data_IF_374229346817
#
_entry.id   IF_374229346817
#
_cell.length_a   1.000
_cell.length_b   1.000
_cell.length_c   1.000
_cell.angle_alpha   90.00
_cell.angle_beta   90.00
_cell.angle_gamma   90.00
#
_symmetry.space_group_name_H-M   'P 1'
#
loop_
_entity.id
_entity.type
_entity.pdbx_description
1 polymer ?
#
# COMPACT_ATOMS: atom_id res chain seq x y z
N UNK A 1 14.91 60.05 -1.88
CA UNK A 1 15.66 60.75 -1.51
C UNK A 1 16.65 61.47 -2.51
N UNK A 2 17.03 60.41 -3.45
CA UNK A 2 17.49 61.03 -4.66
C UNK A 2 16.92 61.53 -5.33
N UNK A 3 15.23 61.82 -5.93
CA UNK A 3 14.51 62.29 -6.30
C UNK A 3 14.31 64.10 -5.97
N UNK A 4 13.94 64.08 -4.58
CA UNK A 4 14.23 65.62 -4.28
C UNK A 4 15.52 66.00 -4.25
N UNK A 5 16.48 65.60 -4.33
CA UNK A 5 17.73 66.10 -4.67
C UNK A 5 18.09 66.99 -5.83
N UNK A 6 17.86 65.70 -7.00
CA UNK A 6 17.45 65.97 -8.66
C UNK A 6 16.60 67.18 -8.76
N UNK A 7 15.39 67.22 -7.98
CA UNK A 7 14.21 68.50 -8.66
C UNK A 7 15.27 70.05 -7.77
N UNK A 8 15.67 69.66 -6.43
CA UNK A 8 15.96 70.98 -5.83
C UNK A 8 17.51 71.36 -6.83
N UNK A 9 18.29 70.91 -6.90
CA UNK A 9 19.60 70.98 -8.25
C UNK A 9 19.14 71.34 -9.19
N UNK A 10 18.51 70.53 -10.24
CA UNK A 10 17.82 70.64 -11.53
C UNK A 10 17.30 72.40 -11.59
N UNK A 11 16.02 72.94 -10.17
CA UNK A 11 15.46 73.67 -10.28
C UNK A 11 15.89 74.89 -9.82
N UNK A 12 17.52 74.55 -9.08
CA UNK A 12 18.15 75.67 -9.17
C UNK A 12 19.35 76.18 -10.22
N UNK A 13 19.91 75.36 -10.84
CA UNK A 13 20.19 75.53 -12.21
C UNK A 13 19.63 76.16 -13.25
N UNK A 14 18.20 75.77 -13.30
CA UNK A 14 17.59 76.91 -14.36
C UNK A 14 17.39 77.75 -13.89
N UNK A 15 16.89 78.57 -12.69
CA UNK A 15 16.69 79.44 -11.87
C UNK A 15 17.77 80.48 -12.34
N UNK A 16 19.03 79.93 -12.12
CA UNK A 16 20.56 80.66 -11.91
C UNK A 16 20.71 81.34 -13.50
N UNK A 17 19.91 80.47 -14.45
CA UNK A 17 20.46 80.33 -16.11
C UNK A 17 19.05 81.76 -16.47
N UNK A 18 18.37 81.98 -15.95
CA UNK A 18 17.31 82.75 -16.58
C UNK A 18 17.09 84.33 -16.20
N UNK A 19 17.27 85.37 -17.06
CA UNK A 19 17.35 86.37 -17.07
C UNK A 19 15.98 87.07 -16.96
N UNK A 20 14.73 86.48 -16.62
CA UNK A 20 13.66 87.18 -17.12
C UNK A 20 12.78 86.80 -15.90
N UNK A 21 12.61 88.14 -15.64
CA UNK A 21 11.06 88.24 -14.31
C UNK A 21 9.92 87.31 -14.45
N UNK A 22 9.59 86.57 -15.90
CA UNK A 22 8.45 86.00 -16.24
C UNK A 22 8.37 84.60 -16.60
N UNK A 23 9.71 83.94 -16.27
CA UNK A 23 8.83 82.04 -16.58
C UNK A 23 9.07 81.66 -15.12
N UNK A 24 8.57 81.76 -13.63
CA UNK A 24 7.71 81.21 -12.62
C UNK A 24 7.09 80.65 -12.87
N UNK A 25 5.68 80.98 -13.88
CA UNK A 25 4.68 79.98 -13.81
C UNK A 25 4.74 78.73 -14.56
N UNK A 26 5.58 78.80 -15.65
CA UNK A 26 6.66 77.91 -16.84
C UNK A 26 6.89 77.01 -16.08
N UNK A 27 7.99 77.37 -15.07
CA UNK A 27 9.13 76.27 -14.28
C UNK A 27 7.72 75.68 -13.39
N UNK A 28 6.56 75.86 -12.56
CA UNK A 28 6.08 75.37 -11.39
C UNK A 28 5.21 74.48 -12.27
N UNK A 29 4.69 74.79 -13.55
CA UNK A 29 3.26 73.70 -14.06
C UNK A 29 4.36 72.63 -14.83
N UNK A 30 6.01 72.33 -15.31
CA UNK A 30 6.31 71.66 -15.63
C UNK A 30 6.86 70.44 -14.68
N UNK A 31 7.35 70.89 -13.12
CA UNK A 31 7.83 70.46 -11.91
C UNK A 31 6.15 69.60 -11.61
N UNK A 32 5.25 70.00 -11.56
CA UNK A 32 3.72 69.67 -11.69
C UNK A 32 3.55 68.69 -12.32
N UNK A 33 3.93 68.83 -13.69
CA UNK A 33 3.62 67.75 -14.51
C UNK A 33 4.36 66.34 -14.33
N UNK A 34 6.06 66.85 -14.19
CA UNK A 34 7.03 65.62 -13.70
C UNK A 34 6.64 64.63 -12.35
N UNK A 35 5.91 65.53 -11.05
CA UNK A 35 5.46 65.28 -9.97
C UNK A 35 4.28 64.10 -10.11
N UNK A 36 3.77 64.46 -11.15
CA UNK A 36 2.53 63.97 -11.37
C UNK A 36 2.62 62.12 -12.78
N UNK A 37 4.32 62.48 -13.37
CA UNK A 37 4.54 61.14 -14.03
C UNK A 37 4.59 60.40 -13.24
N UNK A 38 5.71 60.68 -12.29
CA UNK A 38 6.08 60.34 -11.17
C UNK A 38 5.49 59.65 -9.92
N UNK A 39 4.18 59.80 -10.47
CA UNK A 39 3.16 59.00 -9.53
C UNK A 39 3.43 59.57 -7.84
N UNK A 40 3.60 60.51 -7.89
CA UNK A 40 3.82 60.92 -6.39
C UNK A 40 2.25 61.15 -5.24
N UNK A 41 2.14 60.80 -4.99
CA UNK A 41 0.65 60.96 -4.21
C UNK A 41 0.50 62.56 -3.31
N UNK A 42 2.06 62.83 -2.58
CA UNK A 42 1.67 64.16 -2.17
C UNK A 42 3.01 64.95 -3.53
N UNK A 43 2.57 66.15 -3.61
CA UNK A 43 3.80 67.25 -4.78
C UNK A 43 4.90 67.24 -3.29
N UNK A 44 6.30 67.28 -3.75
CA UNK A 44 7.47 67.78 -2.87
C UNK A 44 6.70 69.54 -2.97
N UNK A 45 6.94 70.13 -1.34
CA UNK A 45 6.64 71.69 -1.40
C UNK A 45 7.86 72.18 -1.76
N UNK A 46 7.72 72.96 -3.16
CA UNK A 46 9.06 73.86 -3.58
C UNK A 46 8.94 75.56 -3.22
N UNK A 47 10.17 75.42 -2.45
CA UNK A 47 10.37 77.36 -2.17
C UNK A 47 11.55 77.80 -2.71
N UNK A 48 11.76 78.49 -2.86
CA UNK A 48 12.53 79.53 -3.06
C UNK A 48 13.07 80.62 -2.46
N UNK A 49 13.98 80.97 -2.22
CA UNK A 49 14.70 81.67 -1.11
C UNK A 49 15.74 82.60 -1.08
N UNK A 50 16.26 83.86 -0.62
CA UNK A 50 16.99 84.25 -0.45
C UNK A 50 18.27 84.16 0.14
N UNK A 51 19.41 84.69 0.51
CA UNK A 51 20.77 84.12 0.97
C UNK A 51 19.99 84.05 2.96
N UNK A 52 18.76 84.78 2.90
CA UNK A 52 18.67 84.93 4.33
C UNK A 52 17.23 83.67 4.95
N UNK A 53 17.14 83.44 4.01
CA UNK A 53 15.85 82.61 4.41
C UNK A 53 14.54 82.88 4.00
N UNK A 54 14.65 83.87 3.48
CA UNK A 54 13.04 84.73 3.05
C UNK A 54 12.50 83.97 1.97
N UNK A 55 11.24 83.75 1.86
CA UNK A 55 10.58 83.15 0.84
C UNK A 55 10.38 84.14 -0.42
N UNK A 56 11.09 84.24 -1.61
CA UNK A 56 10.76 84.84 -2.68
C UNK A 56 9.64 84.74 -3.72
N UNK A 57 9.49 83.29 -3.91
CA UNK A 57 8.36 82.60 -4.52
C UNK A 57 8.02 81.01 -4.07
N UNK A 58 6.79 80.20 -3.49
CA UNK A 58 6.79 79.34 -3.35
C UNK A 58 5.21 79.31 -4.37
N UNK A 59 5.67 77.54 -4.62
CA UNK A 59 4.71 76.59 -5.49
C UNK A 59 3.27 77.00 -5.25
N UNK A 60 1.96 76.65 -5.79
CA UNK A 60 1.01 76.96 -5.95
C UNK A 60 0.34 75.71 -4.31
N UNK A 61 -0.34 76.27 -3.36
CA UNK A 61 -0.84 75.27 -2.25
C UNK A 61 -2.04 74.97 -3.27
N UNK A 62 -1.63 73.56 -3.72
CA UNK A 62 -3.57 73.11 -3.76
C UNK A 62 -3.35 71.65 -2.98
N UNK A 63 -4.28 71.76 -1.95
CA UNK A 63 -5.07 70.28 -1.38
C UNK A 63 -4.21 69.94 0.13
N UNK A 64 -4.90 70.26 0.71
CA UNK A 64 -5.00 69.28 2.13
C UNK A 64 -3.69 68.95 2.63
N UNK A 65 -3.49 69.82 3.93
CA UNK A 65 -2.75 68.87 4.90
C UNK A 65 -1.35 69.00 5.05
N UNK A 66 -0.58 70.09 4.20
CA UNK A 66 1.00 70.65 4.94
C UNK A 66 0.92 71.16 6.24
N UNK A 67 2.00 71.43 6.40
CA UNK A 67 2.15 72.34 7.67
C UNK A 67 2.09 74.23 7.36
N UNK A 68 0.75 74.59 7.49
CA UNK A 68 0.43 76.03 7.17
C UNK A 68 1.76 76.70 7.75
N UNK A 69 2.70 76.70 6.57
CA UNK A 69 3.96 78.02 6.91
C UNK A 69 3.33 79.89 6.90
N UNK A 70 2.38 80.20 8.02
CA UNK A 70 2.22 81.43 7.89
C UNK A 70 3.12 82.37 8.30
N UNK A 71 4.19 82.24 8.40
CA UNK A 71 5.22 83.11 8.41
C UNK A 71 6.46 82.77 6.92
N UNK A 72 6.36 84.35 6.49
CA UNK A 72 7.11 83.97 4.74
C UNK A 72 8.75 83.61 4.84
N UNK A 73 8.90 83.08 5.73
CA UNK A 73 10.13 82.20 6.16
C UNK A 73 10.28 81.12 6.19
N UNK A 74 11.37 79.99 5.31
CA UNK A 74 12.33 78.86 5.68
C UNK A 74 13.01 78.72 7.13
N UNK A 75 12.55 77.16 8.06
CA UNK A 75 13.16 77.56 9.26
C UNK A 75 14.46 77.69 9.00
N UNK A 76 14.85 78.62 10.00
CA UNK A 76 16.51 78.93 9.93
C UNK A 76 17.30 77.46 10.12
N UNK A 77 16.69 76.41 10.88
CA UNK A 77 17.46 75.58 11.21
C UNK A 77 17.79 74.63 9.54
N UNK A 78 17.08 75.29 8.61
CA UNK A 78 17.64 74.19 6.95
C UNK A 78 18.77 74.88 6.74
N UNK A 79 18.95 75.82 7.09
CA UNK A 79 20.12 76.96 6.42
C UNK A 79 21.35 76.20 6.76
N UNK A 80 21.30 76.10 8.85
CA UNK A 80 22.45 75.96 9.79
C UNK A 80 23.53 74.78 9.31
N UNK A 81 22.74 73.51 8.88
CA UNK A 81 23.39 72.09 8.59
C UNK A 81 24.35 72.70 7.24
N UNK A 82 25.53 71.71 7.03
CA UNK A 82 25.88 71.79 5.74
C UNK A 82 25.73 70.65 4.55
N UNK A 83 24.92 69.77 5.29
CA UNK A 83 24.14 68.61 4.00
C UNK A 83 23.27 68.86 3.66
N UNK A 84 23.49 68.46 2.25
CA UNK A 84 22.53 68.90 1.21
C UNK A 84 20.67 68.03 2.15
N UNK A 85 20.60 67.42 2.50
CA UNK A 85 19.38 66.74 2.92
C UNK A 85 19.26 66.88 4.53
N UNK A 86 18.06 67.77 5.00
CA UNK A 86 17.98 67.46 6.45
C UNK A 86 16.71 67.17 7.16
N UNK A 87 17.22 66.05 8.42
CA UNK A 87 15.63 66.01 8.58
C UNK A 87 15.29 66.63 9.55
N UNK A 88 14.34 67.24 9.77
CA UNK A 88 13.62 68.32 10.93
C UNK A 88 12.45 67.81 11.48
N UNK A 89 12.28 68.37 12.64
CA UNK A 89 10.56 68.92 13.35
C UNK A 89 10.46 70.03 13.54
N UNK A 90 9.30 70.14 12.64
CA UNK A 90 8.46 71.26 12.42
C UNK A 90 6.93 70.80 12.61
N UNK A 91 6.89 71.74 13.63
CA UNK A 91 5.40 71.15 14.11
C UNK A 91 4.93 70.20 14.77
N UNK A 92 5.95 69.64 14.87
CA UNK A 92 5.64 67.60 15.42
C UNK A 92 6.24 67.02 14.34
N UNK A 93 5.69 67.58 13.42
CA UNK A 93 5.81 66.86 11.85
C UNK A 93 7.40 66.18 11.22
N UNK A 94 7.89 65.28 11.57
CA UNK A 94 9.47 65.09 10.46
C UNK A 94 9.08 65.56 9.17
N UNK A 95 9.50 66.07 8.74
CA UNK A 95 10.48 66.67 7.15
C UNK A 95 11.30 66.25 6.51
N UNK A 96 11.47 66.07 5.37
CA UNK A 96 12.74 65.96 5.17
C UNK A 96 12.62 67.27 4.45
N UNK A 97 14.10 68.31 4.57
CA UNK A 97 14.33 69.17 3.49
C UNK A 97 15.30 68.97 2.37
N UNK A 98 15.45 68.84 1.49
CA UNK A 98 16.50 69.19 0.15
C UNK A 98 16.67 70.75 0.02
N UNK A 99 18.13 71.63 0.32
CA UNK A 99 18.46 72.44 -0.39
C UNK A 99 19.56 72.45 -1.32
N UNK A 100 19.13 73.49 -2.30
CA UNK A 100 20.49 73.61 -3.51
C UNK A 100 20.81 74.83 -3.61
N UNK A 101 22.03 75.61 -4.19
CA UNK A 101 22.09 77.03 -3.80
C UNK A 101 21.99 77.26 -5.30
N UNK A 102 21.11 78.36 -5.85
CA UNK A 102 20.87 79.14 -6.85
C UNK A 102 22.49 80.04 -6.87
N UNK A 103 23.18 79.95 -8.15
CA UNK A 103 24.16 80.52 -8.59
C UNK A 103 23.90 81.19 -9.68
N UNK A 104 24.07 82.53 -9.86
CA UNK A 104 23.90 83.71 -10.71
C UNK A 104 25.21 84.78 -10.84
N UNK A 105 25.79 83.95 -12.16
CA UNK A 105 27.66 84.32 -12.80
C UNK A 105 28.66 83.97 -11.25
N UNK A 106 28.57 83.05 -10.92
CA UNK A 106 29.36 82.48 -9.98
C UNK A 106 28.56 82.70 -8.47
N UNK A 107 28.56 83.84 -8.40
CA UNK A 107 27.68 84.38 -6.80
C UNK A 107 26.02 84.00 -6.63
N UNK A 108 26.64 83.27 -5.28
CA UNK A 108 25.27 82.60 -4.91
C UNK A 108 24.66 83.80 -4.49
N UNK A 109 22.71 83.70 -4.79
CA UNK A 109 21.73 84.37 -4.96
C UNK A 109 20.73 84.59 -3.82
N UNK A 110 20.76 82.92 -3.84
CA UNK A 110 19.64 82.34 -3.21
C UNK A 110 19.75 80.32 -2.81
N UNK A 111 18.58 80.04 -2.32
CA UNK A 111 18.43 78.96 -2.40
C UNK A 111 16.94 77.84 -3.07
N UNK A 112 17.31 76.74 -3.46
CA UNK A 112 16.06 76.15 -3.61
C UNK A 112 15.62 75.40 -2.47
N UNK A 113 14.90 75.35 -1.83
CA UNK A 113 14.47 74.18 -0.82
C UNK A 113 13.18 73.49 -1.36
N UNK A 114 13.24 72.20 -0.93
CA UNK A 114 12.35 71.14 -1.79
C UNK A 114 11.78 70.06 0.06
N UNK A 115 10.59 70.23 0.14
CA UNK A 115 10.41 69.79 1.82
C UNK A 115 9.36 68.73 1.55
N UNK A 116 9.20 67.14 2.38
CA UNK A 116 8.52 66.27 2.11
C UNK A 116 8.01 65.78 3.03
N UNK A 117 6.89 65.29 4.05
CA UNK A 117 6.91 65.03 5.36
C UNK A 117 7.71 63.64 5.06
N UNK A 118 8.34 63.42 6.34
CA UNK A 118 8.71 61.68 6.62
C UNK A 118 7.42 61.11 6.76
N UNK A 119 6.31 60.93 7.19
CA UNK A 119 5.35 60.34 7.57
C UNK A 119 4.79 59.30 5.92
N UNK A 120 4.92 60.16 5.20
CA UNK A 120 4.86 59.54 3.59
C UNK A 120 5.38 58.51 3.24
N UNK A 121 6.84 58.81 3.36
CA UNK A 121 8.04 57.55 3.05
C UNK A 121 7.79 56.56 3.91
N UNK A 122 7.49 56.65 5.47
CA UNK A 122 6.96 55.42 6.54
C UNK A 122 5.97 54.87 5.81
N UNK A 123 4.76 54.55 4.70
CA UNK A 123 4.04 54.04 4.25
C UNK A 123 4.35 53.21 3.38
N UNK A 124 5.80 53.29 2.09
CA UNK A 124 6.34 51.77 1.83
C UNK A 124 6.93 50.93 2.60
N UNK A 125 7.59 51.19 4.24
CA UNK A 125 7.75 50.13 4.85
C UNK A 125 6.53 49.45 5.25
N UNK A 126 5.48 49.74 5.43
CA UNK A 126 4.10 49.17 5.76
C UNK A 126 3.99 47.70 4.74
N UNK A 127 3.49 48.29 3.86
CA UNK A 127 3.65 47.23 2.52
C UNK A 127 4.51 46.25 2.48
N UNK A 128 6.09 46.69 2.49
CA UNK A 128 6.75 45.51 2.62
C UNK A 128 6.79 44.34 3.87
N UNK A 129 6.08 45.40 5.22
CA UNK A 129 5.93 44.39 5.99
C UNK A 129 4.88 43.33 6.29
N UNK A 130 3.79 43.68 5.64
CA UNK A 130 2.77 43.09 5.14
C UNK A 130 3.20 41.50 4.33
N UNK A 131 3.98 42.42 2.94
CA UNK A 131 4.56 41.29 2.16
C UNK A 131 5.85 40.13 2.98
N UNK A 132 5.92 40.70 3.49
CA UNK A 132 6.96 39.71 4.33
C UNK A 132 6.03 38.67 5.06
N UNK A 133 5.55 39.14 6.24
CA UNK A 133 4.59 38.44 7.27
C UNK A 133 3.46 37.02 5.88
N UNK A 134 3.41 37.57 4.70
CA UNK A 134 2.21 37.02 4.25
C UNK A 134 3.86 35.82 3.61
N UNK A 135 4.65 35.96 2.76
CA UNK A 135 5.43 34.84 2.54
C UNK A 135 5.98 34.01 3.62
N UNK A 136 6.16 34.84 4.84
CA UNK A 136 6.23 33.50 5.92
C UNK A 136 5.05 32.70 6.23
N UNK A 137 3.97 33.23 6.18
CA UNK A 137 3.09 32.29 6.65
C UNK A 137 3.05 31.32 5.25
N UNK A 138 2.91 32.04 4.01
CA UNK A 138 2.89 30.97 2.95
C UNK A 138 3.95 29.99 3.10
N UNK A 139 5.04 29.89 3.16
CA UNK A 139 6.15 29.10 3.40
C UNK A 139 5.78 28.19 4.78
N UNK A 140 5.14 28.82 5.99
CA UNK A 140 4.53 27.39 6.94
C UNK A 140 3.64 26.73 6.61
N UNK A 141 2.53 27.23 5.67
CA UNK A 141 1.78 26.72 5.33
C UNK A 141 2.20 25.46 4.15
N UNK A 142 3.04 25.80 3.38
CA UNK A 142 3.97 24.67 2.53
C UNK A 142 4.56 23.85 3.76
N UNK A 143 5.81 23.75 4.29
CA UNK A 143 6.20 23.71 4.84
C UNK A 143 4.82 22.47 5.99
N UNK A 144 4.02 22.68 6.29
CA UNK A 144 3.13 22.10 6.94
C UNK A 144 2.76 20.88 6.14
N UNK A 145 1.94 21.31 5.05
CA UNK A 145 1.69 20.69 3.97
C UNK A 145 2.88 19.28 3.64
N UNK A 146 3.87 19.89 3.09
CA UNK A 146 4.89 18.60 2.99
C UNK A 146 4.90 17.55 4.19
N UNK A 147 5.12 18.50 5.47
CA UNK A 147 5.14 17.11 6.30
C UNK A 147 3.82 15.97 6.42
N UNK A 148 2.80 16.69 6.56
CA UNK A 148 1.51 15.99 6.57
C UNK A 148 1.73 14.94 5.45
N UNK A 149 1.83 15.54 4.14
CA UNK A 149 2.12 14.72 2.87
C UNK A 149 3.37 13.13 2.85
N UNK A 150 4.38 13.57 4.12
CA UNK A 150 5.68 13.25 3.69
C UNK A 150 4.96 11.97 4.93
N UNK A 151 3.85 12.39 6.05
CA UNK A 151 4.09 11.49 6.60
C UNK A 151 2.30 10.80 6.45
N UNK A 152 1.76 10.63 5.85
CA UNK A 152 0.58 10.05 5.82
C UNK A 152 0.71 9.35 4.32
N UNK A 153 1.57 9.74 3.87
CA UNK A 153 1.29 9.23 2.29
C UNK A 153 2.61 8.62 2.22
N UNK A 154 3.87 9.26 2.15
CA UNK A 154 5.26 8.68 1.66
C UNK A 154 5.93 7.67 2.56
N UNK A 155 5.53 7.71 4.04
CA UNK A 155 6.29 6.94 4.79
C UNK A 155 5.60 5.38 4.75
N UNK A 156 4.01 5.33 4.67
CA UNK A 156 3.38 3.88 4.47
C UNK A 156 3.70 3.26 3.40
N UNK A 157 4.27 4.19 2.21
CA UNK A 157 4.60 3.37 0.75
C UNK A 157 6.10 2.93 1.35
N UNK A 158 6.90 3.43 1.66
CA UNK A 158 8.50 2.96 2.22
C UNK A 158 8.35 2.18 3.04
N UNK A 159 7.59 2.24 3.97
CA UNK A 159 7.50 1.01 5.09
C UNK A 159 7.17 -0.22 3.98
N UNK A 160 6.01 -0.44 2.87
CA UNK A 160 5.86 -1.48 2.48
C UNK A 160 6.49 -1.72 1.10
N UNK A 161 7.61 -0.86 0.56
CA UNK A 161 8.51 -1.46 -0.41
C UNK A 161 9.80 -1.77 0.69
N UNK A 162 10.08 -1.65 1.99
CA UNK A 162 10.98 -2.37 2.61
C UNK A 162 10.50 -3.97 3.02
N UNK A 163 9.44 -3.37 3.15
CA UNK A 163 8.93 -5.08 3.39
C UNK A 163 8.82 -6.10 2.22
N UNK A 164 8.36 -5.52 1.09
CA UNK A 164 8.55 -5.93 0.08
C UNK A 164 9.98 -6.59 -0.47
N UNK A 165 11.03 -5.74 0.13
CA UNK A 165 12.49 -6.36 0.08
C UNK A 165 13.22 -7.48 0.95
N UNK A 166 12.21 -7.24 1.99
CA UNK A 166 12.50 -8.29 3.13
C UNK A 166 11.64 -10.03 2.69
N UNK A 167 10.37 -9.64 2.23
CA UNK A 167 9.69 -10.60 1.22
C UNK A 167 10.65 -11.55 0.42
N UNK A 168 11.41 -10.88 -0.59
CA UNK A 168 12.15 -10.97 -1.56
C UNK A 168 13.69 -11.75 -0.87
N UNK A 169 14.32 -11.79 0.02
CA UNK A 169 14.94 -12.26 0.88
C UNK A 169 14.39 -13.39 1.16
N UNK A 170 13.25 -13.36 1.30
CA UNK A 170 12.27 -15.12 2.45
C UNK A 170 12.03 -15.09 3.50
N UNK A 171 12.28 -13.77 4.51
CA UNK A 171 11.27 -13.44 5.43
C UNK A 171 10.25 -12.57 5.41
N UNK A 172 9.02 -14.06 5.74
CA UNK A 172 7.93 -13.58 5.73
C UNK A 172 6.81 -12.85 6.79
N UNK A 173 7.52 -12.85 8.07
CA UNK A 173 7.30 -12.57 9.07
C UNK A 173 7.31 -10.52 9.05
N UNK A 174 6.79 -10.64 8.59
CA UNK A 174 6.83 -8.84 8.80
C UNK A 174 5.86 -7.94 9.18
N UNK A 175 6.28 -6.93 9.96
CA UNK A 175 5.37 -5.99 10.99
C UNK A 175 4.76 -4.71 10.11
N UNK A 176 4.10 -4.65 9.80
CA UNK A 176 3.39 -3.23 9.06
C UNK A 176 2.34 -2.72 10.16
N UNK A 177 3.45 -1.58 10.96
CA UNK A 177 2.15 -0.81 12.14
C UNK A 177 1.47 0.12 11.64
N UNK A 178 2.16 0.50 10.45
CA UNK A 178 1.30 1.42 9.55
C UNK A 178 -0.22 1.28 9.27
N UNK A 179 -0.92 1.63 10.21
CA UNK A 179 -2.37 2.11 9.42
C UNK A 179 -3.28 3.31 9.18
N UNK A 180 -2.97 3.76 7.71
CA UNK A 180 -2.86 5.42 7.16
C UNK A 180 -4.33 5.48 6.72
N UNK A 181 -5.00 6.15 7.31
CA UNK A 181 -6.65 6.65 7.25
C UNK A 181 -7.03 6.94 5.80
N UNK A 182 -5.93 7.41 4.98
CA UNK A 182 -6.22 7.27 3.20
C UNK A 182 -6.29 5.98 2.62
N UNK A 183 -7.99 6.09 2.09
CA UNK A 183 -8.57 5.00 1.60
C UNK A 183 -7.13 4.46 0.22
N UNK A 184 -6.78 4.84 -0.38
CA UNK A 184 -5.87 4.02 -1.30
C UNK A 184 -4.85 3.43 -0.82
N UNK A 185 -3.75 3.92 0.32
CA UNK A 185 -3.07 3.84 1.33
C UNK A 185 -3.16 2.74 2.40
N UNK A 186 -4.48 3.00 2.72
CA UNK A 186 -4.63 1.88 3.45
C UNK A 186 -5.11 0.41 3.11
N UNK A 187 -5.98 0.07 1.56
CA UNK A 187 -5.93 -0.77 0.58
C UNK A 187 -4.61 -1.49 0.54
N UNK A 188 -3.69 -0.66 0.08
CA UNK A 188 -2.31 -0.72 -0.16
C UNK A 188 -2.03 -1.58 0.13
N UNK A 189 -1.60 -1.24 1.53
CA UNK A 189 -1.37 -1.75 3.22
C UNK A 189 -1.75 -3.10 3.20
N UNK A 190 -3.38 -3.50 3.26
CA UNK A 190 -3.91 -4.01 3.51
C UNK A 190 -3.77 -5.66 2.22
N UNK A 191 -4.14 -5.13 1.18
CA UNK A 191 -3.73 -6.16 0.46
C UNK A 191 -2.29 -6.67 0.11
N UNK A 192 -1.42 -6.16 0.86
CA UNK A 192 0.13 -6.19 0.89
C UNK A 192 -0.01 -6.93 2.00
N UNK A 193 -0.53 -7.16 3.29
CA UNK A 193 -0.47 -7.65 4.56
C UNK A 193 -1.29 -9.45 4.34
N UNK A 194 -2.08 -9.13 3.51
CA UNK A 194 -3.08 -10.60 3.14
C UNK A 194 -2.17 -11.18 1.87
N UNK A 195 -1.45 -10.81 1.20
CA UNK A 195 -0.62 -11.21 -0.22
C UNK A 195 0.29 -11.71 1.44
N UNK A 196 1.14 -11.51 2.14
CA UNK A 196 2.18 -11.52 2.58
C UNK A 196 1.59 -12.98 3.66
N UNK A 197 0.48 -12.35 4.57
CA UNK A 197 0.25 -14.01 5.57
C UNK A 197 -0.13 -14.53 4.35
N UNK A 198 -0.58 -15.10 3.39
CA UNK A 198 -0.90 -15.97 2.14
C UNK A 198 0.68 -17.03 1.90
N UNK A 199 1.44 -15.89 1.50
CA UNK A 199 2.83 -16.75 1.24
C UNK A 199 3.35 -17.20 2.52
N UNK A 200 3.28 -16.75 3.75
CA UNK A 200 4.07 -17.33 4.61
C UNK A 200 3.23 -18.63 4.99
N UNK A 201 1.91 -18.90 4.66
CA UNK A 201 1.22 -19.86 4.89
C UNK A 201 1.70 -20.89 4.23
N UNK A 202 1.90 -20.40 2.72
CA UNK A 202 2.20 -21.37 1.57
C UNK A 202 3.62 -21.91 2.12
N UNK A 203 4.75 -21.00 2.39
CA UNK A 203 5.84 -21.22 2.80
C UNK A 203 5.89 -22.70 3.67
N UNK A 204 5.10 -22.18 5.11
CA UNK A 204 4.71 -23.36 6.07
C UNK A 204 4.33 -24.59 5.60
N UNK A 205 2.97 -24.48 4.98
CA UNK A 205 2.39 -25.84 4.34
C UNK A 205 3.93 -26.54 3.70
N UNK A 206 4.49 -25.70 3.10
CA UNK A 206 5.55 -26.46 2.31
C UNK A 206 6.74 -27.08 2.91
N UNK A 207 7.47 -26.15 3.96
CA UNK A 207 8.16 -26.95 5.36
C UNK A 207 7.43 -28.27 5.61
N UNK A 208 6.63 -28.07 6.13
CA UNK A 208 5.26 -29.14 7.24
C UNK A 208 5.55 -30.34 5.60
N UNK A 209 4.96 -30.13 4.80
CA UNK A 209 5.11 -31.07 3.27
C UNK A 209 6.16 -31.92 3.32
N UNK A 210 7.44 -30.77 3.28
CA UNK A 210 8.97 -31.59 3.17
C UNK A 210 9.30 -32.65 4.03
N UNK A 211 8.69 -32.17 5.61
CA UNK A 211 9.23 -32.62 6.83
C UNK A 211 8.69 -33.75 6.78
N UNK A 212 7.11 -34.01 6.85
CA UNK A 212 6.26 -35.51 6.37
C UNK A 212 6.54 -36.02 6.06
N UNK A 213 6.85 -35.92 4.65
CA UNK A 213 7.29 -36.47 3.35
C UNK A 213 8.33 -37.01 3.73
N UNK A 214 9.24 -36.59 4.11
CA UNK A 214 10.58 -36.89 4.93
C UNK A 214 10.75 -38.35 5.26
N UNK A 215 10.32 -38.31 6.95
CA UNK A 215 9.99 -38.74 7.50
C UNK A 215 8.98 -40.09 7.23
N UNK A 216 8.07 -39.92 6.73
CA UNK A 216 7.28 -41.36 6.30
C UNK A 216 7.84 -42.10 5.16
N UNK A 217 8.37 -41.30 4.65
CA UNK A 217 9.40 -42.30 3.43
C UNK A 217 10.38 -43.15 4.00
N UNK A 218 11.59 -41.91 5.29
CA UNK A 218 12.45 -42.61 5.77
C UNK A 218 11.90 -44.22 6.65
N UNK A 219 10.71 -44.09 7.01
CA UNK A 219 10.69 -45.29 7.57
C UNK A 219 10.34 -46.89 6.86
N UNK A 220 9.75 -46.85 5.90
CA UNK A 220 9.70 -47.92 4.92
C UNK A 220 11.16 -48.57 4.28
N UNK A 221 11.74 -47.15 4.05
CA UNK A 221 13.49 -47.92 3.79
C UNK A 221 13.91 -47.87 4.59
N UNK A 222 14.40 -47.54 6.00
CA UNK A 222 15.00 -47.84 7.19
C UNK A 222 14.50 -49.51 7.31
N UNK A 223 13.07 -50.11 7.27
CA UNK A 223 12.66 -51.53 7.37
C UNK A 223 12.96 -52.11 6.31
N UNK A 224 13.07 -51.60 4.70
CA UNK A 224 13.93 -52.49 3.67
C UNK A 224 15.07 -52.66 4.00
N UNK A 225 15.90 -52.10 4.17
CA UNK A 225 17.13 -52.06 4.42
C UNK A 225 17.38 -53.13 5.60
N UNK A 226 16.97 -53.27 6.21
CA UNK A 226 17.25 -53.97 7.84
C UNK A 226 16.60 -55.88 7.28
N UNK A 227 15.72 -55.79 6.42
CA UNK A 227 15.18 -57.26 6.09
C UNK A 227 15.82 -57.30 5.49
N UNK A 228 16.52 -56.96 4.39
CA UNK A 228 17.56 -57.21 2.84
C UNK A 228 18.38 -57.59 3.93
N UNK A 229 19.33 -56.71 4.92
CA UNK A 229 20.26 -56.91 5.25
C UNK A 229 20.39 -58.43 6.26
N UNK A 230 19.23 -58.58 6.80
CA UNK A 230 19.38 -59.67 7.51
C UNK A 230 19.36 -61.01 6.67
N UNK A 231 18.42 -60.90 5.47
CA UNK A 231 18.42 -61.92 4.47
C UNK A 231 19.81 -61.84 3.75
N UNK A 232 20.65 -60.85 3.80
CA UNK A 232 22.10 -60.76 2.96
C UNK A 232 23.54 -61.34 4.22
N UNK A 233 22.93 -61.24 5.16
CA UNK A 233 23.96 -61.88 6.48
C UNK A 233 24.17 -63.20 7.33
N UNK A 234 22.44 -63.82 6.44
CA UNK A 234 21.89 -65.08 6.64
C UNK A 234 21.50 -65.08 8.11
N UNK A 235 20.69 -64.57 8.65
CA UNK A 235 20.56 -64.27 10.05
C UNK A 235 19.47 -64.98 9.88
N UNK A 236 18.02 -64.85 9.10
CA UNK A 236 17.57 -66.00 8.61
C UNK A 236 17.70 -66.91 7.78
N UNK A 237 17.13 -67.78 7.72
CA UNK A 237 16.90 -69.08 6.47
C UNK A 237 15.36 -69.76 6.54
N UNK A 238 15.38 -70.75 5.11
CA UNK A 238 14.76 -71.24 4.73
C UNK A 238 13.52 -70.49 4.47
N UNK A 239 12.28 -70.51 4.75
CA UNK A 239 10.77 -70.18 5.49
C UNK A 239 10.93 -68.66 5.64
N UNK A 240 11.63 -68.45 6.90
CA UNK A 240 11.68 -67.36 7.43
C UNK A 240 12.48 -65.97 6.30
N UNK A 241 13.19 -66.62 5.94
CA UNK A 241 14.16 -65.71 4.32
C UNK A 241 13.20 -65.67 3.54
N UNK A 242 12.13 -66.40 2.90
CA UNK A 242 11.15 -65.72 2.07
C UNK A 242 9.59 -65.18 2.29
N UNK A 243 9.24 -65.28 3.86
CA UNK A 243 8.59 -64.69 4.51
C UNK A 243 9.61 -62.85 4.90
N UNK A 244 10.48 -62.95 4.74
CA UNK A 244 11.58 -61.10 4.83
C UNK A 244 11.43 -60.69 3.58
N UNK A 245 11.70 -61.50 2.48
CA UNK A 245 11.47 -61.12 1.01
C UNK A 245 10.01 -60.67 0.68
N UNK A 246 9.18 -61.03 0.95
CA UNK A 246 7.91 -61.15 0.76
C UNK A 246 7.37 -59.47 1.64
N UNK A 247 7.53 -59.46 2.58
CA UNK A 247 7.36 -58.23 3.74
C UNK A 247 8.41 -57.08 2.72
N UNK A 248 9.89 -57.11 2.51
CA UNK A 248 10.44 -56.53 1.30
C UNK A 248 9.56 -55.51 0.15
N UNK A 249 8.81 -56.89 -0.33
CA UNK A 249 8.14 -56.38 -1.50
C UNK A 249 6.88 -55.49 -1.23
N UNK A 250 6.58 -55.99 0.00
CA UNK A 250 5.10 -55.11 -0.15
C UNK A 250 5.24 -53.79 0.60
N UNK A 251 6.36 -53.33 1.53
CA UNK A 251 6.98 -52.04 1.89
C UNK A 251 7.06 -51.49 0.92
N UNK A 252 7.87 -51.65 -0.48
CA UNK A 252 8.44 -51.44 -1.80
C UNK A 252 7.24 -50.86 -2.59
N UNK A 253 6.04 -51.75 -2.64
CA UNK A 253 4.93 -51.55 -3.26
C UNK A 253 4.13 -50.18 -2.29
N UNK A 254 4.33 -50.48 -1.47
CA UNK A 254 3.90 -48.91 -0.27
C UNK A 254 4.29 -47.56 -0.84
N UNK A 255 6.11 -47.77 -0.60
CA UNK A 255 6.66 -46.75 -0.68
C UNK A 255 6.25 -46.12 -2.32
N UNK A 256 6.04 -47.25 -3.08
CA UNK A 256 5.55 -46.54 -4.32
C UNK A 256 4.30 -46.07 -4.55
N UNK A 257 3.23 -46.39 -3.78
CA UNK A 257 2.01 -45.42 -3.77
C UNK A 257 2.11 -44.94 -3.12
N UNK A 258 2.78 -44.16 -2.32
CA UNK A 258 3.37 -43.24 -1.50
C UNK A 258 3.71 -41.94 -2.54
N UNK A 259 4.82 -42.41 -3.55
CA UNK A 259 5.62 -41.57 -4.19
C UNK A 259 4.36 -40.95 -5.16
N UNK A 260 3.23 -42.28 -5.65
CA UNK A 260 2.26 -41.89 -6.77
C UNK A 260 1.38 -40.46 -6.06
N UNK A 261 0.72 -41.01 -4.88
CA UNK A 261 0.03 -40.34 -4.01
C UNK A 261 0.52 -38.75 -3.92
N UNK A 262 2.05 -38.51 -4.02
CA UNK A 262 2.89 -37.29 -3.66
C UNK A 262 2.41 -36.44 -5.01
N UNK A 263 2.78 -37.58 -5.99
CA UNK A 263 2.91 -36.60 -7.50
C UNK A 263 1.39 -36.50 -7.93
N UNK A 264 0.77 -36.81 -7.40
CA UNK A 264 -0.69 -36.82 -7.73
C UNK A 264 -1.47 -35.27 -7.18
N UNK A 265 -1.07 -35.74 -5.91
CA UNK A 265 -1.74 -34.19 -4.93
C UNK A 265 -0.78 -32.74 -5.27
N UNK A 266 0.54 -32.89 -6.05
CA UNK A 266 1.31 -31.94 -5.97
C UNK A 266 0.72 -31.38 -7.48
N UNK A 267 0.50 -32.40 -8.42
CA UNK A 267 -0.32 -31.90 -9.89
C UNK A 267 -1.64 -31.24 -10.09
N UNK A 268 -1.74 -31.91 -9.01
CA UNK A 268 -3.80 -30.83 -8.83
C UNK A 268 -3.56 -29.83 -7.93
N UNK A 269 -2.25 -30.15 -6.82
CA UNK A 269 -2.29 -28.29 -6.21
C UNK A 269 -1.53 -27.19 -7.23
N UNK A 270 -0.91 -27.67 -8.00
CA UNK A 270 -0.36 -26.66 -9.49
C UNK A 270 -1.20 -26.68 -10.38
N UNK A 271 -2.66 -27.27 -10.13
CA UNK A 271 -3.08 -27.07 -11.46
C UNK A 271 -3.08 -27.56 -12.84
N UNK A 272 -2.17 -28.22 -12.88
CA UNK A 272 -1.56 -29.15 -13.65
C UNK A 272 -2.61 -30.40 -14.53
N UNK A 273 -3.24 -30.67 -13.89
CA UNK A 273 -4.46 -31.97 -13.93
C UNK A 273 -5.36 -31.70 -14.52
N UNK A 274 -5.47 -31.99 -15.81
CA UNK A 274 -6.72 -31.89 -16.86
C UNK A 274 -7.70 -32.73 -16.71
N UNK A 275 -8.53 -32.01 -16.15
CA UNK A 275 -10.17 -32.63 -16.15
C UNK A 275 -10.85 -32.50 -17.89
N UNK A 276 -11.31 -33.98 -18.01
CA UNK A 276 -12.12 -33.97 -19.15
C UNK A 276 -13.31 -34.40 -18.54
N UNK A 277 -14.26 -33.64 -18.80
CA UNK A 277 -15.71 -33.81 -18.41
C UNK A 277 -16.37 -34.42 -20.17
N UNK A 278 -17.30 -35.50 -19.34
CA UNK A 278 -17.83 -36.43 -20.25
C UNK A 278 -19.34 -36.45 -19.44
N UNK A 279 -20.40 -36.92 -20.56
CA UNK A 279 -21.93 -37.31 -20.17
C UNK A 279 -21.51 -38.70 -19.57
N UNK A 280 -21.83 -38.84 -18.44
CA UNK A 280 -21.46 -40.15 -17.50
C UNK A 280 -22.57 -40.94 -16.92
N UNK A 281 -22.85 -41.91 -17.39
CA UNK A 281 -23.99 -42.44 -16.76
C UNK A 281 -23.13 -43.22 -15.01
N UNK A 282 -23.85 -42.36 -14.36
CA UNK A 282 -23.37 -43.11 -12.80
C UNK A 282 -23.72 -44.04 -12.45
N UNK A 283 -24.79 -44.57 -12.82
CA UNK A 283 -25.05 -46.30 -12.33
C UNK A 283 -24.12 -47.07 -12.42
N UNK A 284 -23.98 -47.26 -13.96
CA UNK A 284 -22.81 -48.15 -14.80
C UNK A 284 -21.54 -47.70 -13.88
N UNK A 285 -21.17 -46.94 -13.65
CA UNK A 285 -19.66 -46.47 -13.20
C UNK A 285 -19.51 -46.33 -12.23
N UNK A 286 -20.48 -46.49 -11.13
CA UNK A 286 -20.18 -46.88 -9.67
C UNK A 286 -20.36 -48.22 -9.57
N UNK A 287 -21.62 -49.01 -10.19
CA UNK A 287 -21.08 -50.19 -10.01
C UNK A 287 -20.03 -50.87 -10.66
N UNK A 288 -19.56 -50.38 -11.98
CA UNK A 288 -18.07 -50.93 -12.36
C UNK A 288 -17.03 -50.48 -11.38
N UNK A 289 -16.48 -49.76 -10.90
CA UNK A 289 -15.79 -49.04 -9.55
C UNK A 289 -15.83 -50.46 -8.36
N UNK A 290 -16.78 -50.58 -7.92
CA UNK A 290 -17.38 -50.68 -6.78
C UNK A 290 -17.02 -52.37 -7.11
N UNK A 291 -17.42 -53.39 -8.46
CA UNK A 291 -17.23 -54.45 -9.23
C UNK A 291 -15.30 -54.83 -9.20
N UNK A 292 -14.96 -53.98 -9.92
CA UNK A 292 -13.34 -53.85 -10.05
C UNK A 292 -12.36 -54.00 -8.76
N UNK A 293 -12.66 -52.74 -7.97
CA UNK A 293 -12.23 -52.65 -6.63
C UNK A 293 -12.68 -53.97 -5.52
N UNK A 294 -13.71 -54.47 -5.75
CA UNK A 294 -13.71 -55.72 -4.91
C UNK A 294 -12.79 -57.06 -5.36
N UNK A 295 -13.08 -57.23 -6.80
CA UNK A 295 -11.54 -58.17 -7.22
C UNK A 295 -9.96 -57.80 -7.08
N UNK A 296 -9.80 -56.38 -6.34
CA UNK A 296 -8.86 -56.06 -6.00
C UNK A 296 -8.44 -56.32 -4.59
N UNK A 297 -9.13 -56.97 -3.89
CA UNK A 297 -9.33 -57.66 -2.48
C UNK A 297 -8.53 -58.91 -2.54
N UNK A 298 -7.52 -59.24 -1.34
CA UNK A 298 -7.54 -60.85 -1.00
C UNK A 298 -8.27 -61.30 -0.23
N UNK A 299 -9.35 -60.60 0.54
CA UNK A 299 -10.42 -61.11 1.07
C UNK A 299 -11.72 -60.87 0.84
N UNK A 300 -12.42 -61.52 1.08
CA UNK A 300 -14.20 -61.14 0.93
C UNK A 300 -14.32 -59.84 1.33
N UNK A 301 -14.85 -58.74 0.99
CA UNK A 301 -15.30 -57.77 1.90
C UNK A 301 -17.25 -57.92 1.35
N UNK A 302 -17.78 -57.41 2.35
CA UNK A 302 -19.15 -57.46 1.85
C UNK A 302 -19.55 -55.79 1.42
N UNK A 303 -19.20 -55.33 0.11
CA UNK A 303 -19.54 -54.58 -0.68
C UNK A 303 -20.99 -54.41 -1.20
N UNK A 304 -21.84 -53.63 -0.59
CA UNK A 304 -23.03 -53.59 -1.74
C UNK A 304 -23.14 -51.99 -2.37
N UNK A 305 -23.88 -52.23 -3.70
CA UNK A 305 -23.78 -50.57 -4.69
C UNK A 305 -24.91 -50.55 -4.53
N UNK A 306 -25.67 -49.62 -4.07
CA UNK A 306 -27.31 -48.85 -4.26
C UNK A 306 -27.45 -47.84 -5.08
N UNK A 307 -27.95 -48.12 -6.50
CA UNK A 307 -28.21 -47.29 -7.16
C UNK A 307 -29.80 -46.89 -7.57
N UNK A 308 -29.83 -45.63 -7.64
CA UNK A 308 -31.44 -45.74 -8.34
C UNK A 308 -32.02 -46.52 -9.19
N UNK A 309 -33.42 -46.62 -9.86
CA UNK A 309 -34.33 -47.74 -10.84
C UNK A 309 -33.97 -46.39 -12.16
N UNK A 310 -33.71 -45.37 -11.81
CA UNK A 310 -33.59 -43.83 -13.08
C UNK A 310 -32.12 -44.02 -13.19
N UNK A 311 -31.57 -44.07 -14.56
CA UNK A 311 -30.32 -43.71 -14.80
C UNK A 311 -29.62 -42.28 -14.24
N UNK A 312 -28.96 -42.25 -13.67
CA UNK A 312 -28.45 -40.72 -13.01
C UNK A 312 -26.91 -40.49 -14.38
N UNK A 313 -27.45 -39.29 -15.03
CA UNK A 313 -26.28 -38.69 -15.94
C UNK A 313 -25.75 -37.64 -15.21
N UNK A 314 -24.42 -37.34 -15.76
CA UNK A 314 -23.76 -36.20 -14.95
C UNK A 314 -22.84 -35.68 -15.71
N UNK A 315 -22.58 -34.21 -15.95
CA UNK A 315 -21.10 -33.85 -16.88
C UNK A 315 -19.98 -34.22 -15.47
N UNK A 316 -18.89 -35.14 -16.19
CA UNK A 316 -17.90 -35.26 -15.01
C UNK A 316 -17.05 -36.08 -15.46
N UNK A 317 -15.69 -36.07 -15.22
CA UNK A 317 -14.97 -37.20 -15.19
C UNK A 317 -14.67 -38.37 -14.55
N UNK A 318 -14.65 -39.38 -15.28
CA UNK A 318 -15.17 -40.82 -14.60
C UNK A 318 -13.48 -41.52 -14.16
N UNK A 319 -12.20 -41.25 -15.03
CA UNK A 319 -11.30 -41.20 -14.50
C UNK A 319 -11.13 -40.85 -12.31
N UNK A 320 -10.89 -39.68 -12.60
CA UNK A 320 -11.36 -38.74 -11.44
C UNK A 320 -12.40 -39.12 -10.41
N UNK A 321 -13.28 -39.46 -10.74
CA UNK A 321 -14.53 -40.07 -10.08
C UNK A 321 -14.17 -41.37 -9.49
N UNK A 322 -13.69 -42.05 -10.71
CA UNK A 322 -13.07 -43.57 -10.09
C UNK A 322 -11.73 -43.31 -9.08
N UNK A 323 -11.09 -42.44 -9.07
CA UNK A 323 -10.00 -42.08 -7.99
C UNK A 323 -10.46 -41.73 -6.92
N UNK A 324 -11.46 -40.90 -6.84
CA UNK A 324 -12.33 -40.34 -5.09
C UNK A 324 -12.72 -41.45 -4.89
N UNK A 325 -13.44 -42.66 -5.61
CA UNK A 325 -14.67 -43.24 -5.24
C UNK A 325 -13.40 -44.78 -4.73
N UNK A 326 -12.62 -44.81 -4.92
CA UNK A 326 -11.12 -46.01 -5.13
C UNK A 326 -10.74 -45.81 -3.36
N UNK A 327 -10.34 -44.42 -3.20
CA UNK A 327 -9.96 -43.74 -2.86
C UNK A 327 -10.57 -44.16 -0.52
N UNK A 328 -11.77 -44.00 -1.11
CA UNK A 328 -12.78 -43.80 -0.02
C UNK A 328 -13.20 -45.35 0.58
N UNK A 329 -13.10 -46.05 -0.43
CA UNK A 329 -13.20 -47.66 -0.29
C UNK A 329 -12.51 -48.02 0.44
N UNK A 330 -10.53 -47.70 -0.06
CA UNK A 330 -9.55 -48.28 0.88
C UNK A 330 -9.92 -47.65 2.22
N UNK A 331 -10.41 -46.33 2.55
CA UNK A 331 -10.04 -46.01 3.78
C UNK A 331 -11.35 -46.59 4.26
N UNK A 332 -12.45 -47.18 3.65
CA UNK A 332 -13.57 -47.77 5.04
C UNK A 332 -13.38 -49.09 4.72
N UNK A 333 -12.23 -49.68 3.77
CA UNK A 333 -12.00 -51.10 4.65
C UNK A 333 -10.70 -51.05 5.45
N UNK A 334 -10.23 -50.10 5.58
CA UNK A 334 -9.25 -49.98 6.82
C UNK A 334 -9.96 -50.17 8.15
N UNK A 335 -11.27 -49.04 8.06
CA UNK A 335 -12.27 -48.59 8.94
C UNK A 335 -12.87 -50.08 9.68
N UNK A 336 -13.15 -51.16 8.89
CA UNK A 336 -13.95 -52.09 9.26
C UNK A 336 -13.40 -53.59 9.57
N UNK A 337 -11.93 -53.60 9.12
CA UNK A 337 -11.00 -54.63 9.43
C UNK A 337 -11.45 -55.96 8.93
N UNK A 338 -11.66 -56.91 9.93
CA UNK A 338 -11.42 -58.28 9.30
C UNK A 338 -13.14 -58.29 9.20
N UNK A 339 -13.74 -57.58 9.63
CA UNK A 339 -15.62 -57.55 9.42
C UNK A 339 -16.05 -56.49 9.68
N UNK A 340 -17.00 -56.43 8.53
CA UNK A 340 -18.23 -55.16 8.24
C UNK A 340 -18.56 -55.32 6.68
N UNK A 341 -19.07 -54.43 6.69
CA UNK A 341 -19.77 -54.19 5.39
C UNK A 341 -19.35 -52.69 4.93
N UNK A 342 -19.38 -52.33 3.63
CA UNK A 342 -19.30 -51.16 3.03
C UNK A 342 -20.55 -51.00 1.91
N UNK A 343 -21.36 -49.73 1.39
CA UNK A 343 -21.87 -49.59 0.75
C UNK A 343 -21.75 -48.28 0.24
N UNK A 344 -22.07 -47.94 -1.09
CA UNK A 344 -21.89 -47.06 -2.12
C UNK A 344 -23.40 -47.00 -2.47
N UNK A 345 -23.66 -45.39 -1.87
CA UNK A 345 -25.10 -45.34 -2.23
C UNK A 345 -25.17 -44.10 -3.48
N UNK A 346 -26.04 -44.56 -4.42
CA UNK A 346 -25.88 -43.40 -5.45
C UNK A 346 -26.77 -42.78 -5.25
N UNK A 347 -27.76 -41.24 -5.23
CA UNK A 347 -28.66 -40.47 -5.39
C UNK A 347 -28.60 -39.47 -6.73
N UNK A 348 -29.58 -39.08 -6.58
CA UNK A 348 -29.72 -37.64 -7.80
C UNK A 348 -28.51 -36.75 -7.56
N UNK A 349 -28.52 -36.25 -6.79
CA UNK A 349 -27.74 -35.08 -5.93
C UNK A 349 -26.29 -35.54 -5.59
N UNK A 350 -25.93 -37.01 -4.97
CA UNK A 350 -24.47 -37.50 -4.12
C UNK A 350 -24.36 -39.07 -4.47
N UNK A 351 -23.22 -38.99 -4.24
CA UNK A 351 -22.50 -40.91 -3.60
C UNK A 351 -22.53 -40.82 -2.32
N UNK A 352 -22.78 -41.03 -1.76
CA UNK A 352 -22.66 -41.82 -0.30
C UNK A 352 -21.79 -43.13 -0.41
N UNK A 353 -20.37 -43.03 0.42
CA UNK A 353 -19.53 -44.20 0.60
C UNK A 353 -19.51 -44.96 2.28
N UNK A 354 -20.79 -45.75 2.68
CA UNK A 354 -20.93 -45.87 4.15
C UNK A 354 -19.93 -47.14 4.44
N UNK A 355 -19.65 -47.16 5.56
CA UNK A 355 -18.61 -48.08 6.19
C UNK A 355 -19.86 -48.26 7.34
N UNK A 356 -18.91 -49.73 8.45
CA UNK A 356 -19.71 -50.54 9.32
C UNK A 356 -18.59 -50.18 10.44
N UNK A 357 -17.28 -49.51 10.27
CA UNK A 357 -16.07 -49.59 11.04
C UNK A 357 -16.08 -48.82 12.68
N UNK A 358 -15.06 -48.77 12.82
CA UNK A 358 -14.93 -47.57 14.02
C UNK A 358 -15.14 -46.89 14.69
N UNK A 359 -15.59 -45.96 13.06
CA UNK A 359 -15.60 -44.41 13.31
C UNK A 359 -14.37 -43.85 13.08
N UNK A 360 -14.69 -42.29 13.36
CA UNK A 360 -14.05 -40.88 13.82
C UNK A 360 -14.32 -40.41 15.07
N UNK A 361 -13.40 -40.19 15.71
CA UNK A 361 -13.46 -39.59 17.14
C UNK A 361 -13.92 -37.95 16.80
N UNK A 362 -15.15 -37.79 17.38
CA UNK A 362 -15.08 -35.98 17.02
C UNK A 362 -14.57 -35.13 17.50
N UNK A 363 -13.17 -35.06 17.53
CA UNK A 363 -12.58 -34.44 18.04
C UNK A 363 -11.78 -34.49 16.72
N UNK A 364 -11.74 -35.24 15.99
CA UNK A 364 -10.68 -35.65 15.05
C UNK A 364 -11.38 -35.23 13.50
N UNK A 365 -13.02 -35.13 13.44
CA UNK A 365 -14.17 -35.24 12.61
C UNK A 365 -13.54 -33.65 11.62
N UNK A 366 -13.33 -33.13 12.14
CA UNK A 366 -12.61 -31.39 11.23
C UNK A 366 -11.50 -31.16 10.62
N UNK A 367 -10.38 -32.31 11.15
CA UNK A 367 -9.12 -32.74 10.78
C UNK A 367 -9.10 -33.49 9.68
N UNK A 368 -10.17 -34.51 9.24
CA UNK A 368 -10.02 -35.66 8.35
C UNK A 368 -9.30 -35.20 6.87
N UNK A 369 -9.90 -33.67 6.34
CA UNK A 369 -9.31 -33.48 5.31
C UNK A 369 -8.30 -32.32 5.29
N UNK A 370 -7.64 -32.01 6.50
CA UNK A 370 -6.44 -31.78 6.79
C UNK A 370 -4.97 -32.41 6.23
N UNK A 371 -3.82 -31.95 5.54
CA UNK A 371 -2.73 -32.71 5.01
C UNK A 371 -2.32 -33.51 6.29
N UNK A 372 -1.28 -34.53 5.49
CA UNK A 372 -0.87 -35.35 6.51
C UNK A 372 -1.24 -35.53 7.79
N UNK A 373 -2.91 -35.57 7.94
CA UNK A 373 -3.42 -35.68 9.56
C UNK A 373 -3.78 -37.70 9.07
N UNK A 374 -3.79 -37.99 10.84
CA UNK A 374 -3.87 -39.07 10.73
C UNK A 374 -4.52 -39.14 12.12
N UNK A 375 -5.39 -40.05 12.19
CA UNK A 375 -6.04 -39.94 13.48
C UNK A 375 -5.07 -40.78 14.41
N UNK A 376 -4.91 -40.67 15.50
CA UNK A 376 -3.88 -41.00 16.79
C UNK A 376 -4.40 -43.03 16.80
N UNK A 377 -5.13 -43.58 16.30
CA UNK A 377 -5.76 -44.89 16.83
C UNK A 377 -5.07 -45.81 15.21
N UNK A 378 -4.96 -44.77 14.37
CA UNK A 378 -4.65 -45.01 13.05
C UNK A 378 -2.80 -44.91 12.69
N UNK A 379 -2.19 -44.20 13.64
CA UNK A 379 -1.09 -44.21 13.15
C UNK A 379 0.11 -45.06 13.89
N UNK A 380 -0.96 -45.81 14.43
CA UNK A 380 0.23 -47.21 14.83
C UNK A 380 -0.27 -48.33 13.97
N UNK A 381 -1.60 -48.40 13.12
CA UNK A 381 -1.85 -49.50 12.71
C UNK A 381 -2.14 -49.36 10.86
N UNK A 382 -1.48 -48.08 10.54
CA UNK A 382 -2.32 -47.95 8.95
C UNK A 382 -1.35 -47.04 8.80
N UNK A 383 -0.69 -47.27 7.91
CA UNK A 383 0.86 -46.35 7.31
C UNK A 383 0.68 -45.75 5.96
N UNK A 384 0.28 -44.36 5.41
CA UNK A 384 -0.11 -43.55 4.91
C UNK A 384 -0.29 -42.05 4.80
N UNK A 385 0.39 -41.41 3.60
CA UNK A 385 0.88 -40.39 3.81
C UNK A 385 -0.24 -38.91 4.55
N UNK A 386 -1.50 -39.78 4.92
CA UNK A 386 -2.60 -38.67 4.84
C UNK A 386 -3.09 -37.59 3.69
N UNK A 387 -2.65 -37.89 2.85
CA UNK A 387 -2.87 -37.43 1.87
C UNK A 387 -4.10 -37.70 0.86
N UNK A 388 -4.76 -39.15 0.96
CA UNK A 388 -6.19 -39.48 0.36
C UNK A 388 -7.31 -38.49 0.27
N UNK A 389 -7.81 -38.50 1.32
CA UNK A 389 -8.91 -37.25 1.67
C UNK A 389 -8.93 -36.05 1.28
N UNK A 390 -7.81 -35.42 1.44
CA UNK A 390 -7.12 -34.19 0.95
C UNK A 390 -7.41 -34.31 -0.48
N UNK A 391 -6.77 -34.84 -1.17
CA UNK A 391 -6.69 -35.16 -2.51
C UNK A 391 -8.02 -35.35 -3.06
N UNK A 392 -8.54 -36.16 -2.60
CA UNK A 392 -10.20 -36.44 -2.83
C UNK A 392 -10.68 -35.29 -2.77
N UNK A 393 -11.00 -34.22 -2.04
CA UNK A 393 -11.91 -33.64 -1.39
C UNK A 393 -11.20 -32.19 -2.45
N UNK A 394 -10.00 -32.00 -3.21
CA UNK A 394 -9.43 -31.17 -3.81
C UNK A 394 -10.15 -31.51 -4.98
N UNK A 395 -9.76 -32.86 -5.73
CA UNK A 395 -10.40 -33.25 -6.49
C UNK A 395 -11.73 -33.61 -6.84
N UNK A 396 -12.81 -33.64 -6.33
CA UNK A 396 -14.23 -33.38 -5.74
C UNK A 396 -14.49 -31.99 -6.34
N UNK A 397 -13.55 -30.77 -5.62
CA UNK A 397 -13.70 -29.79 -5.89
C UNK A 397 -13.83 -29.37 -7.65
N UNK A 398 -12.45 -30.05 -8.27
CA UNK A 398 -12.26 -29.84 -9.48
C UNK A 398 -13.24 -30.60 -10.10
N UNK A 399 -14.04 -31.70 -10.20
CA UNK A 399 -14.92 -31.89 -10.76
C UNK A 399 -16.35 -31.24 -10.48
N UNK A 400 -16.73 -29.84 -9.97
CA UNK A 400 -18.21 -29.11 -9.32
C UNK A 400 -18.54 -29.32 -8.72
N UNK A 401 -18.19 -30.79 -7.42
CA UNK A 401 -18.73 -31.12 -6.15
C UNK A 401 -17.69 -31.02 -5.13
N UNK A 402 -18.38 -31.48 -3.79
CA UNK A 402 -17.71 -31.01 -2.65
C UNK A 402 -17.63 -32.55 -1.82
N UNK A 403 -16.71 -32.54 -1.29
CA UNK A 403 -16.72 -34.13 -0.57
C UNK A 403 -16.66 -33.67 0.87
N UNK A 404 -17.31 -34.11 1.69
CA UNK A 404 -17.62 -34.00 3.29
C UNK A 404 -17.81 -35.24 3.56
N UNK A 405 -17.27 -34.74 5.35
CA UNK A 405 -18.08 -36.14 6.23
C UNK A 405 -19.21 -35.54 6.52
N UNK A 406 -20.15 -37.10 6.32
CA UNK A 406 -21.47 -36.56 6.81
C UNK A 406 -21.99 -36.82 8.19
N UNK A 407 -21.44 -38.18 8.52
CA UNK A 407 -22.24 -38.88 9.28
C UNK A 407 -20.19 -39.41 10.10
N UNK A 408 -20.17 -39.69 11.46
CA UNK A 408 -19.22 -40.69 11.75
C UNK A 408 -19.28 -40.74 13.33
N UNK A 409 -19.73 -42.19 13.76
CA UNK A 409 -20.02 -42.57 15.28
C UNK A 409 -19.24 -44.22 14.94
N UNK A 410 -19.50 -44.37 16.30
CA UNK A 410 -19.07 -45.74 16.58
C UNK A 410 -19.54 -46.90 16.06
N UNK A 411 -20.64 -46.63 14.86
CA UNK A 411 -20.96 -47.60 13.92
C UNK A 411 -20.62 -47.72 12.79
N UNK A 412 -19.72 -46.22 12.54
CA UNK A 412 -19.30 -46.71 10.88
C UNK A 412 -19.27 -45.02 10.73
N UNK A 413 -18.76 -44.83 9.46
CA UNK A 413 -18.69 -43.23 8.71
C UNK A 413 -19.36 -43.78 8.05
N UNK A 414 -19.78 -42.52 7.38
CA UNK A 414 -20.21 -41.99 5.91
C UNK A 414 -19.51 -40.45 5.65
N UNK A 415 -18.97 -40.78 4.01
CA UNK A 415 -18.54 -39.44 3.14
C UNK A 415 -19.41 -39.00 2.18
N UNK A 416 -19.75 -38.53 1.93
CA UNK A 416 -20.59 -38.10 0.56
C UNK A 416 -19.87 -36.81 -0.16
N UNK A 417 -19.81 -37.25 -1.00
CA UNK A 417 -20.06 -36.49 -2.63
C UNK A 417 -20.90 -35.81 -3.24
N UNK A 418 -21.01 -34.46 -2.83
CA UNK A 418 -22.20 -33.74 -3.53
C UNK A 418 -21.95 -33.01 -4.36
N UNK A 419 -22.85 -32.98 -5.40
CA UNK A 419 -23.20 -31.59 -6.37
C UNK A 419 -24.33 -31.02 -6.10
N UNK A 420 -23.99 -29.43 -6.39
CA UNK A 420 -24.53 -28.45 -5.92
C UNK A 420 -25.80 -28.55 -6.80
N UNK A 421 -26.86 -28.13 -6.13
CA UNK A 421 -28.09 -27.97 -7.35
C UNK A 421 -27.79 -27.32 -8.16
N UNK A 422 -28.48 -27.99 -9.41
CA UNK A 422 -28.36 -26.58 -10.56
C UNK A 422 -29.52 -25.85 -10.35
N UNK A 423 -29.20 -24.93 -9.92
CA UNK A 423 -30.30 -23.39 -10.03
C UNK A 423 -31.08 -23.41 -11.13
#
# INVERSE_FOLDING_TARGET
MNLMEYLAVETADRFGQSTANNDYGRLDRRLQDRARILQMENQPQLFITDLEGNILNSGPMKGGGGPHHTSGEVPASVFKNEDTINKQSINGQQIYAVKSPILMNELQTGWVVVMQSADELADVNQEYRLLIVLLLGLGLLGWVVIYLLTKKILKPIQDVAQAAAQVREGDYDIKLDSNPKELEIHQLVTSFKEMTNRLTQLEQMRAELLAGVTHDLKTPVTSISGLVQAVRDGIVTGEERQEFLDITLKEIQRLQSMISDLLDYNSLAAGAITIRPENCDLNKLVEDIGRQWQLTQTEPVDLRVITPESSVYRMTDPLRLQQILINLLNNSHQAIGDSGSISIILSEERIDVKDTGSGIPEEEQTLVFERFFRGETKKLKVRGLGLGLPFSKMLARSLGADLILKESNSSGTTFSLLWPKET
#
